data_IF_876735362724
#
_entry.id   IF_876735362724
#
_cell.length_a   1.000
_cell.length_b   1.000
_cell.length_c   1.000
_cell.angle_alpha   90.00
_cell.angle_beta   90.00
_cell.angle_gamma   90.00
#
_symmetry.space_group_name_H-M   'P 1'
#
loop_
_entity.id
_entity.type
_entity.pdbx_description
1 polymer ?
#
# COMPACT_ATOMS: atom_id res chain seq x y z
N UNK A 1 -21.41 4.82 16.33
CA UNK A 1 -20.02 5.85 16.98
C UNK A 1 -19.69 6.93 15.75
N UNK A 2 -19.62 8.05 15.63
CA UNK A 2 -19.64 8.83 14.40
C UNK A 2 -17.32 9.54 14.92
N UNK A 3 -16.57 8.20 14.76
CA UNK A 3 -15.26 8.26 14.67
C UNK A 3 -14.48 10.28 14.16
N UNK A 4 -14.71 11.07 15.03
CA UNK A 4 -14.31 12.03 14.92
C UNK A 4 -12.88 12.07 14.85
N UNK A 5 -11.77 11.44 14.26
CA UNK A 5 -10.35 11.93 13.98
C UNK A 5 -9.90 12.90 14.03
N UNK A 6 -9.92 13.88 14.15
CA UNK A 6 -9.14 15.32 13.56
C UNK A 6 -8.26 15.08 12.63
N UNK A 7 -8.48 15.93 11.36
CA UNK A 7 -7.30 16.00 10.75
C UNK A 7 -5.94 16.94 11.41
N UNK A 8 -4.60 15.82 10.46
CA UNK A 8 -3.04 17.17 11.38
C UNK A 8 -3.37 17.59 9.92
N UNK A 9 -3.49 19.37 10.36
CA UNK A 9 -3.09 20.74 9.74
C UNK A 9 -1.64 21.07 9.90
N UNK A 10 -0.78 20.70 9.41
CA UNK A 10 0.49 21.20 8.90
C UNK A 10 0.62 21.46 7.31
N UNK A 11 0.70 22.93 7.08
CA UNK A 11 1.28 23.31 5.62
C UNK A 11 0.61 22.56 4.33
N UNK A 12 -0.11 23.62 3.87
CA UNK A 12 -1.09 23.36 2.34
C UNK A 12 -2.13 22.50 2.63
N UNK A 13 -3.68 22.76 2.68
CA UNK A 13 -4.25 21.98 2.43
C UNK A 13 -4.26 20.91 1.02
N UNK A 14 -3.50 19.63 1.32
CA UNK A 14 -3.90 18.54 0.21
C UNK A 14 -5.22 17.77 0.67
N UNK A 15 -6.08 18.88 -0.44
CA UNK A 15 -7.45 18.45 -0.94
C UNK A 15 -7.25 17.59 -1.66
N UNK A 16 -6.71 16.18 -1.00
CA UNK A 16 -6.71 14.56 -1.73
C UNK A 16 -7.73 14.02 -0.77
N UNK A 17 -9.36 14.95 -1.12
CA UNK A 17 -10.65 14.05 -0.76
C UNK A 17 -10.76 13.36 -1.76
N UNK A 18 -9.76 12.75 -1.90
CA UNK A 18 -10.84 11.37 -2.68
C UNK A 18 -11.84 11.00 -1.99
N UNK A 19 -12.72 11.21 -2.14
CA UNK A 19 -14.39 10.27 -1.07
C UNK A 19 -13.64 8.89 -1.79
N UNK A 20 -13.75 7.96 -0.42
CA UNK A 20 -13.80 6.28 -0.52
C UNK A 20 -15.06 6.01 -1.26
N UNK A 21 -14.68 5.66 -3.16
CA UNK A 21 -15.89 5.21 -3.71
C UNK A 21 -15.19 3.56 -3.40
N UNK A 22 -16.73 3.12 -3.24
CA UNK A 22 -16.44 1.67 -2.98
C UNK A 22 -16.53 1.07 -4.54
N UNK A 23 -15.19 2.01 -5.31
CA UNK A 23 -15.02 0.92 -6.64
C UNK A 23 -14.78 -0.23 -6.61
N UNK A 24 -15.74 -1.51 -7.49
CA UNK A 24 -15.30 -2.84 -7.56
C UNK A 24 -14.41 -2.83 -8.05
N UNK A 25 -12.89 -2.62 -7.41
CA UNK A 25 -11.96 -2.96 -8.71
C UNK A 25 -11.58 -4.29 -8.71
N UNK A 26 -11.57 -4.87 -9.53
CA UNK A 26 -10.69 -6.40 -10.22
C UNK A 26 -9.64 -6.07 -10.61
N UNK A 27 -8.45 -6.61 -9.84
CA UNK A 27 -7.19 -6.50 -10.70
C UNK A 27 -7.44 -6.93 -12.55
N UNK A 28 -6.66 -6.19 -12.90
CA UNK A 28 -6.74 -6.54 -14.47
C UNK A 28 -6.27 -7.63 -14.71
N UNK A 29 -6.50 -8.32 -15.53
CA UNK A 29 -5.48 -10.19 -15.97
C UNK A 29 -4.92 -9.08 -17.01
N UNK A 30 -4.68 -8.33 -17.82
CA UNK A 30 -4.47 -7.60 -19.03
C UNK A 30 -2.49 -6.60 -18.15
N UNK A 31 -1.95 -6.99 -17.34
CA UNK A 31 -1.12 -6.01 -16.86
C UNK A 31 -0.01 -5.24 -17.84
N UNK A 32 -0.37 -3.97 -18.20
CA UNK A 32 0.24 -3.37 -19.61
C UNK A 32 1.70 -3.26 -19.04
N UNK A 33 2.13 -3.58 -17.75
CA UNK A 33 3.36 -2.65 -17.13
C UNK A 33 4.58 -3.58 -17.20
N UNK A 34 4.46 -3.83 -18.24
CA UNK A 34 5.75 -5.11 -18.28
C UNK A 34 6.93 -5.07 -18.33
N UNK A 35 7.43 -3.94 -18.08
CA UNK A 35 8.94 -2.87 -17.92
C UNK A 35 8.41 -2.48 -16.21
N UNK A 36 8.06 -2.54 -15.40
CA UNK A 36 7.90 -2.31 -14.32
C UNK A 36 8.85 -3.00 -13.41
N UNK A 37 9.85 -1.96 -13.14
CA UNK A 37 10.67 -2.32 -11.89
C UNK A 37 10.28 -2.10 -10.15
N UNK A 38 10.16 -1.45 -10.25
CA UNK A 38 9.21 -1.34 -8.54
C UNK A 38 7.96 -0.83 -8.78
N UNK A 39 7.28 -1.49 -7.64
CA UNK A 39 5.94 -1.04 -6.97
C UNK A 39 6.11 -0.23 -5.80
N UNK A 40 5.36 0.69 -5.37
CA UNK A 40 5.26 1.29 -4.53
C UNK A 40 4.09 1.77 -3.89
N UNK A 41 3.70 1.18 -2.64
CA UNK A 41 2.44 2.16 -1.91
C UNK A 41 2.36 2.72 -0.80
N UNK A 42 1.59 3.66 -0.63
CA UNK A 42 1.86 4.53 0.89
C UNK A 42 0.32 4.11 1.35
N UNK A 43 0.81 4.19 2.66
CA UNK A 43 -0.59 4.14 3.75
C UNK A 43 -1.81 3.07 2.77
N UNK A 44 -0.95 1.48 2.83
CA UNK A 44 -1.30 0.37 2.68
C UNK A 44 -2.18 -0.10 3.52
N UNK A 45 -3.45 -0.83 3.95
CA UNK A 45 -3.84 -1.31 4.67
C UNK A 45 -3.41 -3.51 4.67
N UNK A 46 -3.90 -4.06 5.97
CA UNK A 46 -3.75 -5.45 5.58
C UNK A 46 -5.39 -5.63 5.05
N UNK A 47 -5.39 -5.62 3.53
CA UNK A 47 -6.59 -5.72 2.96
C UNK A 47 -6.17 -6.75 1.50
N UNK A 48 -7.18 -7.89 1.93
CA UNK A 48 -6.84 -9.19 1.11
C UNK A 48 -6.70 -8.54 -0.69
N UNK A 49 -7.59 -8.05 -0.71
CA UNK A 49 -7.35 -6.62 -2.40
C UNK A 49 -6.41 -6.18 -2.45
N UNK A 50 -5.21 -5.27 -1.32
CA UNK A 50 -4.23 -5.10 -1.76
C UNK A 50 -3.36 -6.31 -1.94
N UNK A 51 -3.12 -7.47 -1.09
CA UNK A 51 -2.47 -8.31 -1.37
C UNK A 51 -2.29 -9.51 -2.76
N UNK A 52 -4.04 -9.23 -3.03
CA UNK A 52 -4.15 -10.18 -4.42
C UNK A 52 -3.57 -9.60 -5.15
N UNK A 53 -3.83 -7.87 -5.66
CA UNK A 53 -2.90 -7.00 -6.35
C UNK A 53 -1.57 -7.13 -6.71
N UNK A 54 -0.97 -7.28 -5.43
CA UNK A 54 0.29 -7.17 -5.46
C UNK A 54 0.91 -8.44 -6.27
N UNK A 55 0.05 -9.79 -5.78
CA UNK A 55 0.26 -11.17 -6.33
C UNK A 55 0.60 -10.92 -8.09
N UNK A 56 -1.03 -10.55 -8.51
CA UNK A 56 -0.77 -10.68 -9.82
C UNK A 56 0.57 -9.72 -10.34
N UNK A 57 1.14 -8.67 -9.98
CA UNK A 57 1.91 -7.80 -10.00
C UNK A 57 2.84 -8.62 -10.34
N UNK A 58 3.46 -9.63 -8.99
CA UNK A 58 4.37 -10.40 -9.35
C UNK A 58 4.52 -11.32 -10.26
N UNK A 59 3.21 -12.20 -10.50
CA UNK A 59 3.05 -12.92 -11.48
C UNK A 59 3.29 -12.34 -12.84
N UNK A 60 2.78 -11.27 -13.32
CA UNK A 60 2.96 -10.85 -14.25
C UNK A 60 3.82 -9.71 -14.92
N UNK A 61 4.55 -9.29 -14.17
CA UNK A 61 5.35 -8.39 -14.37
C UNK A 61 7.10 -9.02 -14.27
N UNK A 62 7.01 -9.71 -15.21
CA UNK A 62 8.98 -10.32 -14.91
C UNK A 62 9.96 -9.65 -15.05
N UNK A 63 9.83 -8.05 -14.97
CA UNK A 63 11.65 -6.91 -14.58
C UNK A 63 11.16 -7.20 -13.17
N UNK A 64 9.77 -6.94 -12.24
CA UNK A 64 9.82 -6.64 -11.00
C UNK A 64 11.29 -6.76 -10.57
N UNK A 65 11.75 -5.81 -9.85
CA UNK A 65 12.42 -5.75 -8.60
C UNK A 65 12.78 -5.74 -7.55
N UNK A 66 12.01 -4.31 -7.21
CA UNK A 66 11.29 -4.26 -5.75
C UNK A 66 10.08 -3.71 -5.29
N UNK A 67 9.66 -4.18 -4.58
CA UNK A 67 7.88 -3.69 -3.97
C UNK A 67 8.49 -3.24 -2.96
N UNK A 68 7.78 -2.66 -2.36
CA UNK A 68 7.87 -1.16 -1.01
C UNK A 68 6.37 -0.82 -1.02
N UNK A 69 6.17 -1.35 0.72
CA UNK A 69 4.90 -1.00 0.95
C UNK A 69 5.30 -0.30 2.47
N UNK A 70 4.95 1.06 2.37
CA UNK A 70 5.25 2.17 2.92
C UNK A 70 4.50 2.56 4.49
N UNK A 71 4.20 2.25 5.33
CA UNK A 71 3.00 3.22 6.43
C UNK A 71 3.16 4.54 6.00
N UNK A 72 2.63 5.09 6.32
CA UNK A 72 2.25 6.86 6.74
C UNK A 72 3.57 7.40 7.40
N UNK A 73 4.23 8.40 5.81
CA UNK A 73 5.47 8.98 6.66
C UNK A 73 4.95 10.09 7.65
N UNK A 74 5.97 10.45 8.52
CA UNK A 74 5.40 11.54 9.72
C UNK A 74 5.63 13.06 8.54
N UNK A 75 4.06 13.59 9.09
CA UNK A 75 4.59 14.94 8.42
C UNK A 75 5.62 16.08 8.58
N UNK A 76 6.38 16.46 6.97
CA UNK A 76 7.28 16.63 6.71
C UNK A 76 7.68 18.08 7.77
N UNK A 77 6.68 18.59 7.84
CA UNK A 77 7.27 20.27 8.94
C UNK A 77 6.77 20.23 10.56
N UNK A 78 6.32 19.16 11.24
CA UNK A 78 6.18 18.98 12.24
C UNK A 78 6.09 17.40 13.17
N UNK A 79 6.66 16.72 12.02
CA UNK A 79 7.26 14.83 12.16
C UNK A 79 5.53 14.21 13.25
N UNK A 80 4.68 14.96 12.97
CA UNK A 80 3.21 14.58 13.59
C UNK A 80 2.51 13.29 12.36
N UNK A 81 2.06 12.01 12.89
CA UNK A 81 1.94 10.83 12.19
C UNK A 81 0.23 11.27 12.40
N UNK A 82 -0.28 11.30 11.17
CA UNK A 82 -1.87 11.42 10.73
C UNK A 82 -2.50 10.03 11.60
N UNK A 83 -3.11 10.37 12.92
CA UNK A 83 -3.93 9.18 13.00
C UNK A 83 -5.15 8.54 12.31
N UNK A 84 -5.56 9.34 11.13
CA UNK A 84 -6.26 8.74 10.32
C UNK A 84 -6.13 7.95 9.22
N UNK A 85 -4.77 8.42 9.04
CA UNK A 85 -4.14 7.39 7.69
C UNK A 85 -3.68 6.00 8.35
N UNK A 86 -3.27 4.70 7.56
CA UNK A 86 -2.94 3.44 7.62
C UNK A 86 -2.16 3.19 8.87
N UNK A 87 -2.14 2.44 9.67
CA UNK A 87 -1.37 2.69 10.65
C UNK A 87 -1.52 0.59 10.78
N UNK A 88 -0.77 0.42 10.07
CA UNK A 88 -0.02 -1.34 9.71
C UNK A 88 0.65 -1.73 10.97
N UNK A 89 0.45 -2.26 11.67
CA UNK A 89 1.25 -2.68 13.05
C UNK A 89 2.03 -4.06 12.51
N UNK A 90 3.29 -4.55 13.55
CA UNK A 90 4.00 -5.57 13.37
C UNK A 90 3.47 -6.45 12.75
N UNK A 91 2.27 -7.21 13.67
CA UNK A 91 1.75 -8.51 13.21
C UNK A 91 1.03 -8.25 12.32
N UNK A 92 0.34 -7.54 11.50
CA UNK A 92 -0.13 -7.04 9.90
C UNK A 92 1.14 -7.06 8.92
N UNK A 93 2.28 -6.14 9.33
CA UNK A 93 3.13 -6.47 8.78
C UNK A 93 3.55 -8.00 8.50
N UNK A 94 3.87 -8.80 9.15
CA UNK A 94 4.06 -10.08 9.23
C UNK A 94 3.31 -10.86 8.69
N UNK A 95 1.90 -11.03 8.73
CA UNK A 95 0.73 -11.24 8.01
C UNK A 95 0.97 -10.98 6.62
N UNK A 96 1.30 -9.87 6.05
CA UNK A 96 1.28 -9.43 4.88
C UNK A 96 2.27 -10.24 4.13
N UNK A 97 3.37 -9.96 4.50
CA UNK A 97 4.63 -10.47 3.91
C UNK A 97 4.60 -12.26 3.63
N UNK A 98 4.44 -12.26 4.95
CA UNK A 98 4.05 -14.23 4.90
C UNK A 98 3.04 -14.60 3.49
N UNK A 99 2.04 -14.13 3.24
CA UNK A 99 0.74 -13.63 2.40
C UNK A 99 1.70 -13.79 0.73
N UNK A 100 2.29 -12.83 0.76
CA UNK A 100 3.15 -12.24 -0.45
C UNK A 100 4.36 -13.18 -0.66
N UNK A 101 4.98 -13.98 0.42
CA UNK A 101 5.85 -14.86 -0.11
C UNK A 101 4.92 -16.54 -0.31
N UNK A 102 4.24 -17.03 0.32
CA UNK A 102 3.63 -18.18 0.82
C UNK A 102 3.69 -19.39 -0.61
N UNK A 103 3.98 -18.27 -1.79
CA UNK A 103 3.62 -18.78 -2.99
C UNK A 103 4.20 -18.35 -4.04
N UNK A 104 5.21 -17.51 -4.23
CA UNK A 104 5.74 -16.64 -4.86
C UNK A 104 7.12 -17.35 -5.53
N UNK A 105 7.12 -17.74 -6.63
CA UNK A 105 8.34 -17.21 -7.69
C UNK A 105 9.21 -16.31 -8.00
N UNK A 106 8.11 -15.14 -7.36
CA UNK A 106 9.03 -13.77 -7.69
C UNK A 106 10.50 -13.62 -6.90
N UNK A 107 11.51 -13.21 -7.43
CA UNK A 107 12.29 -12.53 -7.17
C UNK A 107 12.66 -11.49 -6.65
N UNK A 108 11.52 -10.45 -6.58
CA UNK A 108 11.17 -8.87 -6.69
C UNK A 108 11.72 -9.01 -4.54
N UNK A 109 12.50 -8.35 -4.24
CA UNK A 109 12.99 -7.59 -2.85
C UNK A 109 11.40 -6.98 -2.40
N UNK A 110 11.07 -7.78 -1.28
CA UNK A 110 9.82 -7.01 -0.93
C UNK A 110 10.07 -6.22 0.63
N UNK A 111 9.56 -5.02 1.00
CA UNK A 111 10.05 -4.02 1.95
C UNK A 111 8.78 -3.60 2.73
N UNK A 112 8.65 -3.76 3.73
CA UNK A 112 7.44 -3.30 4.51
C UNK A 112 7.87 -2.63 5.53
N UNK A 113 7.35 -1.00 5.60
CA UNK A 113 8.27 -0.12 6.43
C UNK A 113 6.75 0.10 7.31
#
# INVERSE_FOLDING_TARGET
MKLSRTRHTCGKKLYDTAEKTNVVWEPSKDLKHLNLKLLMMLGFEEEVKVTNYIRLVMAHVVRLKRIELHGEDPCKECNAIDPRRSQVDEASRRQIKERLTLESSSSAKIIIC
#
